data_IF_714848017749
#
_entry.id   IF_714848017749
#
_cell.length_a   1.000
_cell.length_b   1.000
_cell.length_c   1.000
_cell.angle_alpha   90.00
_cell.angle_beta   90.00
_cell.angle_gamma   90.00
#
_symmetry.space_group_name_H-M   'P 1'
#
loop_
_entity.id
_entity.type
_entity.pdbx_description
1 polymer ?
#
# COMPACT_ATOMS: atom_id res chain seq x y z
N UNK A 1 14.44 -33.36 3.54
CA UNK A 1 14.28 -33.43 1.71
C UNK A 1 13.62 -31.69 1.26
N UNK A 2 14.06 -31.87 0.23
CA UNK A 2 14.12 -30.42 -0.75
C UNK A 2 12.40 -29.88 -0.51
N UNK A 3 11.12 -30.82 -0.80
CA UNK A 3 9.83 -30.94 -0.56
C UNK A 3 9.62 -30.18 0.80
N UNK A 4 10.44 -30.73 2.19
CA UNK A 4 10.12 -30.62 3.24
C UNK A 4 10.14 -29.28 3.83
N UNK A 5 11.38 -28.55 3.19
CA UNK A 5 10.97 -26.36 2.79
C UNK A 5 10.02 -26.27 3.30
N UNK A 6 8.70 -26.58 1.90
CA UNK A 6 7.76 -26.51 1.78
C UNK A 6 6.69 -26.79 2.68
N UNK A 7 6.80 -27.86 3.35
CA UNK A 7 5.49 -28.24 4.08
C UNK A 7 5.09 -26.93 5.33
N UNK A 8 4.37 -26.89 5.46
CA UNK A 8 3.14 -26.22 6.51
C UNK A 8 1.91 -26.96 6.86
N UNK A 9 2.12 -27.11 8.60
CA UNK A 9 1.47 -28.08 9.34
C UNK A 9 0.19 -27.29 9.73
N UNK A 10 -1.08 -27.86 9.45
CA UNK A 10 -2.38 -27.18 9.15
C UNK A 10 -3.26 -28.38 10.30
N UNK A 11 -4.24 -27.60 10.28
CA UNK A 11 -5.15 -28.31 11.74
C UNK A 11 -5.76 -29.58 10.72
N UNK A 12 -5.83 -29.89 9.75
CA UNK A 12 -6.44 -30.96 8.28
C UNK A 12 -4.80 -31.29 8.09
N UNK A 13 -3.81 -31.04 8.51
CA UNK A 13 -2.79 -32.07 7.91
C UNK A 13 -1.81 -31.45 7.50
N UNK A 14 -0.57 -31.78 6.63
CA UNK A 14 0.44 -31.05 5.81
C UNK A 14 0.29 -30.42 5.09
N UNK A 15 0.05 -29.14 4.62
CA UNK A 15 0.36 -28.58 3.07
C UNK A 15 1.16 -27.85 2.42
N UNK A 16 1.60 -28.44 1.33
CA UNK A 16 2.54 -27.84 0.46
C UNK A 16 2.63 -26.35 0.70
N UNK A 17 2.74 -25.55 0.64
CA UNK A 17 3.05 -24.15 0.07
C UNK A 17 4.42 -23.74 -0.39
N UNK A 18 3.93 -22.90 -1.81
CA UNK A 18 4.78 -22.47 -2.64
C UNK A 18 5.70 -21.13 -1.88
N UNK A 19 4.79 -20.56 -1.07
CA UNK A 19 5.31 -19.07 -0.39
C UNK A 19 6.40 -19.66 0.29
N UNK A 20 6.42 -20.56 1.35
CA UNK A 20 7.06 -21.01 2.22
C UNK A 20 8.61 -21.54 1.71
N UNK A 21 8.56 -22.30 0.59
CA UNK A 21 9.56 -23.00 -0.43
C UNK A 21 10.24 -21.94 -0.75
N UNK A 22 9.45 -20.89 -1.29
CA UNK A 22 9.97 -19.58 -1.46
C UNK A 22 11.05 -18.90 -1.16
N UNK A 23 10.39 -18.95 0.23
CA UNK A 23 10.50 -17.70 1.58
C UNK A 23 12.46 -18.63 2.16
N UNK A 24 12.38 -20.12 2.20
CA UNK A 24 13.30 -20.48 2.53
C UNK A 24 14.53 -20.81 1.83
N UNK A 25 13.93 -20.46 0.21
CA UNK A 25 15.58 -20.94 -0.63
C UNK A 25 15.79 -19.48 -1.13
N UNK A 26 15.16 -18.40 -1.38
CA UNK A 26 15.23 -17.40 -1.30
C UNK A 26 16.53 -16.54 -0.77
N UNK A 27 17.62 -15.38 -1.45
CA UNK A 27 18.16 -15.10 -0.53
C UNK A 27 17.81 -13.64 -0.19
N UNK A 28 16.79 -13.16 -0.98
CA UNK A 28 16.27 -11.89 -0.29
C UNK A 28 14.61 -11.89 -0.67
N UNK A 29 13.82 -11.49 0.24
CA UNK A 29 12.88 -11.39 0.00
C UNK A 29 12.00 -10.24 0.28
N UNK A 30 10.74 -9.34 0.07
CA UNK A 30 10.62 -7.97 -0.03
C UNK A 30 8.98 -8.02 -0.38
N UNK A 31 8.36 -7.27 0.52
CA UNK A 31 6.97 -6.84 -0.07
C UNK A 31 7.13 -5.94 -0.80
N UNK A 32 5.71 -5.54 -1.58
CA UNK A 32 5.39 -4.00 -2.44
C UNK A 32 4.81 -3.03 -2.28
N UNK A 33 4.90 -2.68 -0.87
CA UNK A 33 4.46 -1.21 -0.07
C UNK A 33 5.54 -1.66 1.22
N UNK A 34 5.73 -0.69 1.85
CA UNK A 34 6.29 -0.62 3.37
C UNK A 34 5.08 -1.40 4.14
N UNK A 35 3.54 -0.92 4.10
CA UNK A 35 2.99 -1.94 4.57
C UNK A 35 3.04 -3.38 4.68
N UNK A 36 3.15 -3.43 3.35
CA UNK A 36 2.98 -4.67 3.28
C UNK A 36 4.01 -5.94 3.13
N UNK A 37 5.46 -5.34 3.89
CA UNK A 37 6.30 -5.39 4.01
C UNK A 37 5.94 -6.30 5.72
N UNK A 38 5.49 -5.37 6.23
CA UNK A 38 5.38 -5.42 7.39
C UNK A 38 4.40 -6.68 7.85
N UNK A 39 2.90 -6.41 7.00
CA UNK A 39 1.91 -7.54 6.81
C UNK A 39 2.65 -9.10 6.57
N UNK A 40 3.73 -8.83 5.49
CA UNK A 40 4.48 -9.95 5.64
C UNK A 40 5.11 -10.57 6.51
N UNK A 41 5.81 -10.35 7.23
CA UNK A 41 6.94 -10.25 8.46
C UNK A 41 6.01 -10.88 9.09
N UNK A 42 4.62 -10.34 9.70
CA UNK A 42 3.29 -11.13 10.55
C UNK A 42 3.12 -12.15 9.71
N UNK A 43 2.77 -12.29 8.60
CA UNK A 43 2.04 -13.66 8.46
C UNK A 43 2.89 -14.97 7.91
N UNK A 44 4.13 -14.17 7.66
CA UNK A 44 5.24 -15.36 7.38
C UNK A 44 5.90 -15.70 8.93
N UNK A 45 5.98 -14.84 9.68
CA UNK A 45 6.84 -14.95 11.14
C UNK A 45 7.21 -16.45 11.49
N UNK A 46 6.31 -17.74 11.18
CA UNK A 46 6.32 -18.91 11.63
C UNK A 46 7.20 -19.60 11.14
N UNK A 47 7.92 -19.20 9.58
CA UNK A 47 8.96 -19.47 9.05
C UNK A 47 10.48 -19.00 10.08
N UNK A 48 10.45 -18.22 10.62
CA UNK A 48 12.03 -17.73 11.57
C UNK A 48 11.38 -17.88 12.80
N UNK A 49 11.55 -19.04 13.60
CA UNK A 49 10.77 -19.06 15.44
C UNK A 49 12.40 -18.51 16.09
N UNK A 50 11.55 -18.12 16.97
CA UNK A 50 12.20 -17.03 17.76
C UNK A 50 12.54 -15.63 17.19
N UNK A 51 12.14 -15.28 16.21
CA UNK A 51 12.24 -13.82 15.85
C UNK A 51 11.02 -13.03 16.21
N UNK A 52 11.34 -11.73 16.29
CA UNK A 52 10.38 -10.68 16.20
C UNK A 52 9.57 -10.65 14.67
N UNK A 53 8.39 -10.02 14.66
CA UNK A 53 8.03 -9.56 13.43
C UNK A 53 8.77 -8.69 12.90
N UNK A 54 9.33 -7.85 13.78
CA UNK A 54 10.21 -6.52 13.03
C UNK A 54 11.35 -6.94 12.28
N UNK A 55 12.07 -8.56 12.92
CA UNK A 55 12.96 -9.18 12.70
C UNK A 55 13.16 -9.79 11.51
N UNK A 56 11.74 -10.39 11.11
CA UNK A 56 11.95 -10.92 9.80
C UNK A 56 12.38 -10.70 8.10
N UNK A 57 13.42 -11.36 7.86
CA UNK A 57 13.97 -10.95 6.57
C UNK A 57 12.98 -10.63 5.82
N UNK A 58 11.91 -10.26 5.71
CA UNK A 58 11.34 -9.07 5.04
C UNK A 58 11.62 -8.45 4.39
N UNK A 59 12.18 -7.32 3.52
CA UNK A 59 12.06 -5.89 3.08
C UNK A 59 10.71 -5.44 3.13
N UNK A 60 10.74 -4.03 1.59
CA UNK A 60 10.39 -4.07 0.71
C UNK A 60 10.54 -3.25 0.15
N UNK A 61 10.23 -3.32 -1.65
CA UNK A 61 10.72 -2.27 -2.24
C UNK A 61 9.30 -2.07 -3.51
N UNK A 62 8.88 -0.50 -2.94
CA UNK A 62 7.72 -0.22 -2.93
C UNK A 62 7.23 -0.33 -5.18
N UNK A 63 6.44 -0.47 -5.00
CA UNK A 63 6.11 -0.52 -6.25
C UNK A 63 6.01 0.91 -7.68
N UNK A 64 6.37 0.75 -7.81
CA UNK A 64 5.94 2.15 -9.18
C UNK A 64 5.59 2.26 -10.82
N UNK A 65 5.27 2.99 -11.37
CA UNK A 65 4.84 2.85 -12.69
C UNK A 65 5.37 3.53 -13.80
N UNK A 66 5.39 3.07 -14.65
CA UNK A 66 6.81 3.29 -16.15
C UNK A 66 5.44 4.61 -16.41
N UNK A 67 6.31 5.53 -16.29
CA UNK A 67 5.80 7.37 -16.73
C UNK A 67 5.60 7.12 -18.10
N UNK A 68 6.12 7.16 -19.08
CA UNK A 68 6.02 7.46 -20.87
C UNK A 68 4.55 6.41 -21.08
N UNK A 69 4.33 5.16 -20.00
CA UNK A 69 3.31 4.38 -20.78
C UNK A 69 1.72 5.00 -20.37
N UNK A 70 2.16 5.19 -18.80
CA UNK A 70 0.92 6.00 -18.05
C UNK A 70 0.29 7.09 -18.05
N UNK A 71 1.10 8.63 -18.63
CA UNK A 71 0.93 9.36 -19.17
C UNK A 71 0.16 9.58 -20.38
N UNK A 72 -0.46 10.77 -20.08
CA UNK A 72 -1.25 10.77 -21.56
C UNK A 72 -0.92 11.64 -22.21
N UNK A 73 -0.41 11.69 -23.88
CA UNK A 73 0.42 12.42 -24.88
C UNK A 73 0.41 14.16 -24.50
N UNK A 74 -0.60 13.88 -24.48
CA UNK A 74 -0.93 15.87 -24.18
C UNK A 74 -0.34 16.74 -23.00
N UNK A 75 -0.14 15.87 -21.96
CA UNK A 75 0.46 15.98 -20.43
C UNK A 75 1.48 16.07 -21.01
N UNK A 76 2.07 14.70 -21.62
CA UNK A 76 3.90 14.53 -21.63
C UNK A 76 4.10 15.60 -21.99
N UNK A 77 3.45 16.11 -23.13
CA UNK A 77 4.22 17.16 -24.30
C UNK A 77 3.92 18.39 -23.08
N UNK A 78 3.39 18.93 -22.50
CA UNK A 78 3.27 20.17 -22.15
C UNK A 78 3.91 20.13 -20.48
N UNK A 79 4.21 18.74 -19.82
CA UNK A 79 4.96 18.76 -19.11
C UNK A 79 6.70 18.58 -19.32
N UNK A 80 7.27 18.13 -20.39
CA UNK A 80 7.77 18.63 -21.40
C UNK A 80 8.48 20.19 -21.55
N UNK A 81 7.52 20.59 -22.09
CA UNK A 81 7.61 22.47 -22.35
C UNK A 81 7.85 22.94 -20.95
N UNK A 82 6.61 22.84 -19.74
CA UNK A 82 7.37 23.03 -18.46
C UNK A 82 8.14 23.04 -17.75
N UNK A 83 9.08 21.14 -17.82
CA UNK A 83 9.27 20.45 -17.13
C UNK A 83 10.84 21.25 -17.33
N UNK A 84 10.79 20.82 -18.79
CA UNK A 84 12.71 20.70 -19.40
C UNK A 84 12.56 19.64 -19.68
N UNK A 85 13.97 19.53 -20.78
CA UNK A 85 14.20 18.35 -21.30
C UNK A 85 14.95 17.58 -20.03
N UNK A 86 15.44 17.62 -19.08
CA UNK A 86 16.30 17.35 -17.92
C UNK A 86 15.28 16.05 -17.04
N UNK A 87 13.80 16.75 -17.26
CA UNK A 87 12.62 15.98 -16.46
C UNK A 87 12.31 14.54 -17.93
N UNK A 88 12.24 15.01 -19.01
CA UNK A 88 12.04 13.73 -20.32
C UNK A 88 13.08 12.58 -20.32
N UNK A 89 14.47 13.45 -19.77
CA UNK A 89 15.80 12.36 -19.40
C UNK A 89 15.39 11.48 -17.55
N UNK A 90 14.98 12.12 -17.13
CA UNK A 90 15.13 11.65 -15.64
C UNK A 90 13.59 11.96 -15.05
N UNK A 91 12.70 11.12 -15.06
CA UNK A 91 11.40 11.39 -14.83
C UNK A 91 11.00 10.89 -13.31
N UNK A 92 12.25 10.48 -12.91
CA UNK A 92 12.29 9.85 -11.72
C UNK A 92 13.19 10.57 -10.49
N UNK A 93 14.05 11.78 -11.20
CA UNK A 93 14.39 13.05 -10.25
C UNK A 93 13.28 14.15 -9.83
N UNK A 94 13.06 13.87 -8.17
CA UNK A 94 12.48 15.07 -7.75
C UNK A 94 12.71 16.41 -7.77
N UNK A 95 13.75 16.74 -8.44
CA UNK A 95 14.44 18.21 -8.65
C UNK A 95 13.59 18.78 -10.60
N UNK A 96 13.54 17.61 -11.18
CA UNK A 96 12.86 17.78 -12.72
C UNK A 96 11.23 18.51 -12.74
N UNK A 97 10.61 17.81 -11.26
CA UNK A 97 9.08 18.11 -11.17
C UNK A 97 8.76 20.11 -10.84
N UNK A 98 8.98 20.70 -12.13
CA UNK A 98 8.83 22.28 -11.53
C UNK A 98 7.39 22.60 -12.14
N UNK A 99 6.55 21.99 -10.75
CA UNK A 99 5.21 22.01 -10.85
C UNK A 99 4.40 23.25 -10.90
N UNK A 100 5.13 24.27 -10.10
CA UNK A 100 4.90 25.72 -10.04
C UNK A 100 4.41 26.47 -11.79
N UNK A 101 4.88 26.02 -12.74
CA UNK A 101 4.67 26.47 -13.99
C UNK A 101 3.27 25.94 -14.64
N UNK A 102 2.57 24.92 -13.94
CA UNK A 102 1.71 24.42 -14.59
C UNK A 102 -0.05 24.92 -14.06
N UNK A 103 -0.62 25.84 -15.02
CA UNK A 103 -1.69 26.47 -14.77
C UNK A 103 -2.59 26.33 -15.62
N UNK A 104 -3.09 27.62 -16.08
CA UNK A 104 -4.23 27.34 -17.37
C UNK A 104 -4.81 26.27 -18.12
N UNK A 105 -3.21 26.04 -18.63
CA UNK A 105 -2.89 25.25 -19.45
C UNK A 105 -3.25 23.76 -19.37
N UNK A 106 -2.62 23.46 -18.19
CA UNK A 106 -2.60 22.04 -17.73
C UNK A 106 -4.03 22.39 -17.31
N UNK A 107 -5.06 23.11 -16.84
CA UNK A 107 -6.19 22.75 -16.51
C UNK A 107 -7.41 22.38 -17.45
N UNK A 108 -7.08 23.21 -18.71
CA UNK A 108 -7.69 23.07 -19.77
C UNK A 108 -7.61 21.26 -20.65
N UNK A 109 -6.21 21.16 -20.77
CA UNK A 109 -5.71 19.70 -20.87
C UNK A 109 -6.76 18.77 -20.00
N UNK A 110 -6.87 18.84 -18.60
CA UNK A 110 -7.67 18.40 -17.87
C UNK A 110 -9.27 18.08 -18.29
N UNK A 111 -9.51 18.93 -18.21
CA UNK A 111 -11.29 19.55 -18.96
C UNK A 111 -11.43 18.78 -20.31
N UNK A 112 -10.33 18.81 -21.59
CA UNK A 112 -10.52 18.38 -22.41
C UNK A 112 -10.41 16.44 -22.65
N UNK A 113 -9.90 16.27 -21.72
CA UNK A 113 -9.37 14.49 -20.85
C UNK A 113 -10.19 13.65 -20.16
N UNK A 114 -11.46 14.89 -19.18
CA UNK A 114 -12.27 14.51 -18.67
C UNK A 114 -13.88 14.33 -19.74
N UNK A 115 -13.85 15.61 -20.92
CA UNK A 115 -14.94 15.49 -21.81
C UNK A 115 -14.69 14.61 -22.78
N UNK A 116 -13.41 13.67 -23.34
CA UNK A 116 -13.04 12.52 -23.63
C UNK A 116 -13.38 11.62 -23.07
N UNK A 117 -13.29 11.07 -21.75
CA UNK A 117 -13.65 9.93 -20.87
C UNK A 117 -15.28 9.91 -20.88
N UNK A 118 -15.59 11.05 -21.15
CA UNK A 118 -17.49 11.27 -20.79
C UNK A 118 -18.11 10.53 -22.30
N UNK A 119 -17.30 11.22 -23.22
CA UNK A 119 -17.26 10.75 -24.55
C UNK A 119 -17.56 9.26 -24.48
N UNK A 120 -16.39 8.73 -24.03
CA UNK A 120 -15.71 7.13 -24.32
C UNK A 120 -17.10 5.93 -23.57
N UNK A 121 -17.66 6.36 -22.24
CA UNK A 121 -18.09 6.34 -20.98
C UNK A 121 -19.05 5.99 -21.74
N UNK A 122 -19.87 6.83 -22.54
CA UNK A 122 -21.36 6.90 -23.67
C UNK A 122 -21.58 6.09 -24.52
N UNK A 123 -19.84 6.18 -25.16
CA UNK A 123 -20.00 4.62 -25.99
C UNK A 123 -20.42 3.69 -26.03
N UNK A 124 -19.45 3.05 -24.85
CA UNK A 124 -19.32 1.46 -24.38
C UNK A 124 -20.72 1.62 -23.78
N UNK A 125 -20.81 2.57 -22.71
CA UNK A 125 -22.43 2.14 -22.05
C UNK A 125 -23.43 1.63 -23.49
N UNK A 126 -23.88 2.70 -24.44
CA UNK A 126 -24.17 2.34 -25.18
C UNK A 126 -24.30 1.12 -26.32
N UNK A 127 -22.96 0.58 -26.41
CA UNK A 127 -22.92 -0.94 -26.71
C UNK A 127 -22.91 -1.77 -26.15
N UNK A 128 -23.04 -2.00 -24.79
CA UNK A 128 -22.88 -2.32 -23.25
C UNK A 128 -24.47 -3.11 -23.61
N UNK A 129 -25.44 -1.44 -23.49
CA UNK A 129 -26.90 -1.69 -23.35
C UNK A 129 -27.58 -2.33 -24.88
N UNK A 130 -26.67 -2.17 -25.58
CA UNK A 130 -27.59 -2.60 -27.03
C UNK A 130 -27.06 -3.94 -27.13
N UNK A 131 -25.78 -4.59 -26.44
CA UNK A 131 -25.60 -6.43 -26.63
C UNK A 131 -26.03 -6.83 -25.59
N UNK A 132 -26.94 -5.84 -24.56
CA UNK A 132 -27.61 -6.51 -23.81
C UNK A 132 -29.39 -7.01 -23.98
N UNK A 133 -29.26 -6.03 -25.53
CA UNK A 133 -30.93 -6.02 -25.50
C UNK A 133 -31.75 -5.51 -25.04
N UNK A 134 -31.10 -4.11 -24.12
CA UNK A 134 -31.66 -3.16 -23.62
C UNK A 134 -32.67 -2.49 -25.06
N UNK A 135 -33.73 -1.44 -24.83
CA UNK A 135 -34.51 -1.17 -25.93
C UNK A 135 -34.33 0.35 -25.75
N UNK A 136 -34.58 1.62 -26.79
CA UNK A 136 -34.44 2.48 -27.63
C UNK A 136 -34.68 3.09 -26.09
N UNK A 137 -35.24 3.73 -25.44
CA UNK A 137 -35.06 4.40 -24.54
C UNK A 137 -33.70 4.58 -23.78
N UNK A 138 -33.47 3.58 -23.16
CA UNK A 138 -32.34 2.78 -22.40
C UNK A 138 -31.17 3.43 -23.56
N UNK A 139 -30.83 3.07 -24.77
CA UNK A 139 -30.02 3.24 -25.63
C UNK A 139 -29.79 5.18 -25.92
N UNK A 140 -30.84 6.15 -25.66
CA UNK A 140 -30.60 7.96 -25.80
C UNK A 140 -30.38 7.88 -24.02
N UNK A 141 -30.58 6.87 -22.91
CA UNK A 141 -30.37 7.48 -21.71
C UNK A 141 -28.71 7.30 -22.01
N UNK A 142 -28.25 6.09 -22.48
CA UNK A 142 -26.76 5.62 -22.27
C UNK A 142 -25.80 6.82 -22.88
N UNK A 143 -26.56 7.54 -24.11
CA UNK A 143 -25.69 8.87 -24.59
C UNK A 143 -25.68 10.07 -24.00
N UNK A 144 -27.03 10.47 -23.00
CA UNK A 144 -26.50 11.75 -22.06
C UNK A 144 -26.17 11.05 -20.75
N UNK A 145 -25.64 9.90 -20.49
CA UNK A 145 -25.25 9.88 -19.26
C UNK A 145 -23.83 10.36 -18.44
N UNK A 146 -23.73 10.70 -17.85
CA UNK A 146 -22.71 12.03 -17.06
C UNK A 146 -22.42 13.45 -17.83
N UNK A 147 -22.05 14.43 -17.01
CA UNK A 147 -21.52 15.48 -17.46
C UNK A 147 -20.46 16.06 -17.20
N UNK A 148 -19.47 16.36 -18.61
CA UNK A 148 -18.33 16.48 -18.78
C UNK A 148 -17.87 17.89 -17.94
N UNK A 149 -18.69 18.67 -17.85
CA UNK A 149 -18.47 19.81 -16.49
C UNK A 149 -18.16 19.22 -14.86
N UNK A 150 -19.10 18.14 -14.65
CA UNK A 150 -19.17 17.14 -13.32
C UNK A 150 -17.55 16.79 -13.12
N UNK A 151 -17.72 17.18 -11.42
CA UNK A 151 -16.71 16.48 -10.44
C UNK A 151 -16.79 14.69 -10.65
N UNK A 152 -15.40 13.90 -11.83
CA UNK A 152 -15.38 12.89 -11.97
C UNK A 152 -14.64 11.75 -10.86
N UNK A 153 -15.32 10.90 -10.17
CA UNK A 153 -14.61 9.96 -9.69
C UNK A 153 -14.39 8.55 -10.43
N UNK A 154 -13.06 8.48 -10.43
CA UNK A 154 -12.68 6.88 -11.22
C UNK A 154 -12.50 6.11 -10.30
N UNK A 155 -13.36 4.50 -10.36
CA UNK A 155 -13.09 3.54 -9.39
C UNK A 155 -12.90 2.16 -10.65
N UNK A 156 -11.49 2.06 -10.51
CA UNK A 156 -11.54 0.60 -11.81
C UNK A 156 -10.24 -0.30 -11.13
N UNK A 157 -11.01 -1.46 -10.84
CA UNK A 157 -10.28 -2.44 -10.26
C UNK A 157 -10.49 -3.93 -10.24
N UNK A 158 -9.65 -4.99 -10.12
CA UNK A 158 -10.62 -6.32 -10.13
C UNK A 158 -11.74 -6.36 -9.01
N UNK A 159 -12.80 -6.72 -9.08
CA UNK A 159 -13.71 -6.79 -8.07
C UNK A 159 -13.67 -7.78 -6.90
N UNK A 160 -13.33 -7.77 -6.13
CA UNK A 160 -13.13 -8.50 -4.98
C UNK A 160 -13.92 -8.12 -3.46
N UNK A 161 -14.39 -8.93 -2.63
CA UNK A 161 -14.96 -8.26 -1.30
C UNK A 161 -13.93 -7.00 -0.81
N UNK A 162 -12.86 -7.08 -0.24
CA UNK A 162 -11.61 -6.24 0.03
C UNK A 162 -11.87 -4.79 -0.22
N UNK A 163 -11.80 -5.10 -1.51
CA UNK A 163 -11.72 -3.49 -2.17
C UNK A 163 -13.22 -2.48 -2.45
N UNK A 164 -14.37 -2.88 -1.82
CA UNK A 164 -15.67 -2.33 -0.97
C UNK A 164 -16.09 -1.57 -2.11
N UNK A 165 -16.12 -2.16 -3.43
CA UNK A 165 -16.93 -0.70 -4.60
C UNK A 165 -18.40 -0.22 -4.01
N UNK A 166 -19.12 -1.51 -2.95
CA UNK A 166 -20.04 -0.97 -2.39
C UNK A 166 -20.52 -0.14 -1.33
N UNK A 167 -19.32 0.17 -0.82
CA UNK A 167 -19.24 1.16 0.18
C UNK A 167 -19.90 2.24 0.74
N UNK A 168 -19.89 3.03 -0.83
CA UNK A 168 -20.89 4.43 -0.91
C UNK A 168 -22.14 4.34 -0.71
N UNK A 169 -22.54 2.72 -0.54
CA UNK A 169 -24.01 2.35 -0.48
C UNK A 169 -23.85 1.90 1.13
N UNK A 170 -23.05 2.50 1.80
CA UNK A 170 -23.72 2.39 3.73
C UNK A 170 -24.55 3.18 4.21
N UNK A 171 -24.78 4.49 3.45
CA UNK A 171 -25.51 5.41 4.06
C UNK A 171 -26.18 6.09 2.48
N UNK A 172 -27.45 5.35 2.12
CA UNK A 172 -27.70 5.63 0.49
C UNK A 172 -28.39 6.88 0.40
N UNK A 173 -29.00 7.49 1.91
CA UNK A 173 -30.05 8.74 1.71
C UNK A 173 -28.61 9.71 1.74
N UNK A 174 -27.40 9.62 2.90
CA UNK A 174 -26.82 10.21 2.45
C UNK A 174 -25.93 10.48 0.98
N UNK A 175 -25.66 9.42 0.92
CA UNK A 175 -25.13 9.44 -1.27
C UNK A 175 -26.01 10.06 -2.22
N UNK A 176 -27.34 10.16 -2.07
CA UNK A 176 -28.32 10.49 -2.62
C UNK A 176 -28.63 12.09 -2.24
N UNK A 177 -27.99 12.56 -1.40
CA UNK A 177 -28.08 14.09 -0.67
C UNK A 177 -26.49 14.70 -1.35
N UNK A 178 -25.50 14.12 -1.46
CA UNK A 178 -24.26 14.15 -2.24
C UNK A 178 -24.74 14.63 -3.73
N UNK A 179 -24.96 13.41 -4.56
CA UNK A 179 -25.18 13.38 -5.91
C UNK A 179 -26.43 14.26 -6.02
N UNK A 180 -27.40 14.62 -5.48
CA UNK A 180 -28.69 15.21 -6.10
C UNK A 180 -27.98 17.22 -5.00
N UNK A 181 -27.30 17.24 -4.57
CA UNK A 181 -26.49 18.36 -4.55
C UNK A 181 -26.35 19.57 -5.49
N UNK A 182 -25.92 20.73 -4.79
CA UNK A 182 -26.08 21.82 -6.07
C UNK A 182 -24.89 21.92 -7.22
N UNK A 183 -23.85 21.34 -6.77
CA UNK A 183 -22.53 20.85 -6.91
C UNK A 183 -22.75 19.09 -7.91
N UNK A 184 -22.10 19.29 -9.15
CA UNK A 184 -22.68 18.11 -9.52
C UNK A 184 -21.26 16.81 -9.62
N UNK A 185 -21.51 15.83 -8.90
CA UNK A 185 -20.81 14.55 -9.01
C UNK A 185 -20.95 13.10 -9.52
N UNK A 186 -19.80 12.79 -10.52
CA UNK A 186 -20.35 11.77 -10.72
C UNK A 186 -19.23 10.42 -10.60
N UNK A 187 -19.75 9.09 -11.05
CA UNK A 187 -19.10 8.19 -10.48
C UNK A 187 -18.78 7.42 -11.98
N UNK A 188 -17.31 6.89 -12.40
CA UNK A 188 -17.90 5.60 -13.23
C UNK A 188 -16.98 4.59 -12.96
N UNK A 189 -17.36 3.12 -12.61
CA UNK A 189 -16.62 1.87 -12.28
C UNK A 189 -16.15 1.27 -13.48
N UNK A 190 -15.31 0.83 -13.36
CA UNK A 190 -14.84 -0.60 -14.74
C UNK A 190 -14.29 -1.81 -13.66
N UNK A 191 -14.17 -2.93 -14.33
CA UNK A 191 -13.64 -3.85 -13.26
C UNK A 191 -14.10 -5.05 -13.99
N UNK A 192 -13.07 -6.32 -13.54
CA UNK A 192 -14.26 -7.80 -13.86
C UNK A 192 -13.77 -8.35 -12.27
N UNK A 193 -14.44 -9.58 -11.82
CA UNK A 193 -14.28 -10.42 -11.33
C UNK A 193 -13.69 -11.80 -11.90
N UNK A 194 -12.84 -12.40 -11.08
CA UNK A 194 -11.78 -13.51 -11.72
C UNK A 194 -12.72 -14.66 -11.60
N UNK A 195 -13.02 -15.09 -12.93
CA UNK A 195 -14.69 -16.53 -12.95
C UNK A 195 -14.98 -17.43 -11.72
N UNK A 196 -14.12 -17.38 -11.05
CA UNK A 196 -13.84 -17.96 -10.00
C UNK A 196 -14.12 -17.56 -9.04
N UNK A 197 -14.06 -16.24 -9.28
CA UNK A 197 -15.00 -15.77 -7.40
C UNK A 197 -16.18 -15.00 -7.57
N UNK A 198 -16.89 -16.29 -7.27
CA UNK A 198 -18.38 -15.74 -6.87
C UNK A 198 -18.91 -14.79 -6.45
N UNK A 199 -18.08 -14.19 -4.87
CA UNK A 199 -18.25 -13.67 -3.74
C UNK A 199 -17.97 -12.12 -4.44
N UNK A 200 -16.63 -11.91 -5.62
CA UNK A 200 -17.01 -10.98 -6.50
C UNK A 200 -17.54 -10.45 -7.55
N UNK A 201 -18.28 -11.83 -8.37
CA UNK A 201 -19.11 -11.41 -9.07
C UNK A 201 -20.59 -10.72 -8.29
N UNK A 202 -20.96 -11.33 -7.08
CA UNK A 202 -22.10 -11.12 -5.99
C UNK A 202 -21.84 -9.37 -6.12
N UNK A 203 -20.47 -8.72 -5.75
CA UNK A 203 -20.47 -7.92 -5.38
C UNK A 203 -20.60 -6.52 -6.22
N UNK A 204 -20.19 -7.21 -8.00
CA UNK A 204 -20.60 -6.35 -8.91
C UNK A 204 -21.94 -6.17 -9.03
N UNK A 205 -23.05 -7.55 -9.26
CA UNK A 205 -23.95 -7.41 -9.20
C UNK A 205 -24.91 -6.36 -7.97
N UNK A 206 -24.38 -6.45 -7.22
CA UNK A 206 -25.26 -5.36 -6.00
C UNK A 206 -24.74 -4.22 -6.64
N UNK A 207 -23.84 -3.81 -6.82
CA UNK A 207 -23.53 -2.49 -7.16
C UNK A 207 -23.92 -1.78 -8.38
N UNK A 208 -24.65 -2.32 -9.45
CA UNK A 208 -25.53 -2.92 -10.45
C UNK A 208 -27.20 -2.57 -9.76
N UNK A 209 -27.21 -3.04 -9.14
CA UNK A 209 -28.99 -3.55 -8.28
C UNK A 209 -28.95 -1.90 -7.99
N UNK A 210 -27.91 -1.90 -6.86
CA UNK A 210 -28.35 -0.25 -6.28
C UNK A 210 -28.72 0.98 -6.66
N UNK A 211 -27.65 0.55 -7.80
CA UNK A 211 -27.23 1.99 -8.97
C UNK A 211 -28.78 1.82 -9.67
N UNK A 212 -29.31 0.96 -10.05
CA UNK A 212 -30.78 1.18 -10.49
C UNK A 212 -31.62 1.06 -9.67
N UNK A 213 -32.07 0.76 -8.21
CA UNK A 213 -32.78 1.02 -7.25
C UNK A 213 -32.77 1.86 -7.30
N UNK A 214 -32.05 2.83 -6.70
CA UNK A 214 -31.81 4.51 -6.31
C UNK A 214 -31.81 5.10 -7.70
N UNK A 215 -31.76 5.06 -9.02
CA UNK A 215 -31.91 5.76 -10.03
C UNK A 215 -31.44 6.69 -10.43
N UNK A 216 -29.62 6.11 -10.25
CA UNK A 216 -28.29 6.69 -10.24
C UNK A 216 -27.92 6.34 -11.37
N UNK A 217 -28.28 5.98 -12.52
CA UNK A 217 -27.39 5.56 -13.64
C UNK A 217 -27.55 6.45 -14.63
N UNK A 218 -27.45 7.83 -14.54
CA UNK A 218 -27.52 9.04 -14.95
C UNK A 218 -25.83 9.32 -14.74
N UNK A 219 -25.50 9.13 -13.39
CA UNK A 219 -24.31 9.62 -12.55
C UNK A 219 -23.28 8.87 -11.87
N UNK A 220 -23.53 7.07 -12.01
CA UNK A 220 -22.80 6.60 -11.61
C UNK A 220 -23.62 5.22 -12.36
N UNK A 221 -22.20 5.11 -13.66
CA UNK A 221 -21.92 4.10 -14.54
C UNK A 221 -21.06 2.92 -14.36
N UNK A 222 -21.22 1.45 -14.50
CA UNK A 222 -20.53 0.67 -14.41
C UNK A 222 -20.50 0.09 -16.08
N UNK A 223 -19.20 0.18 -16.52
CA UNK A 223 -18.68 0.06 -17.70
C UNK A 223 -18.13 -1.82 -17.41
N UNK A 224 -18.62 -2.64 -18.24
CA UNK A 224 -18.83 -3.86 -18.82
C UNK A 224 -16.68 -3.83 -20.19
N UNK A 225 -16.09 -4.89 -20.09
CA UNK A 225 -15.28 -5.44 -20.37
C UNK A 225 -13.83 -4.64 -20.47
N UNK A 226 -13.72 -4.88 -18.90
CA UNK A 226 -12.19 -3.41 -18.38
C UNK A 226 -11.38 -4.38 -19.43
N UNK A 227 -10.33 -3.41 -20.15
CA UNK A 227 -9.33 -3.71 -20.57
C UNK A 227 -7.95 -2.53 -20.59
N UNK A 228 -6.75 -2.84 -21.31
CA UNK A 228 -5.87 -1.65 -20.76
C UNK A 228 -6.12 -0.55 -21.39
N UNK A 229 -7.16 -0.20 -22.30
CA UNK A 229 -7.26 0.74 -23.02
C UNK A 229 -8.32 1.57 -22.52
N UNK A 230 -9.40 0.93 -21.49
CA UNK A 230 -10.03 2.06 -20.90
C UNK A 230 -9.55 2.30 -19.32
N UNK A 231 -8.49 1.12 -19.22
CA UNK A 231 -7.75 1.48 -17.78
C UNK A 231 -7.34 3.16 -17.64
N UNK A 232 -6.62 2.88 -19.39
CA UNK A 232 -5.86 4.22 -19.01
C UNK A 232 -6.74 5.53 -19.26
N UNK A 233 -8.02 5.61 -20.86
CA UNK A 233 -9.08 6.36 -20.27
C UNK A 233 -9.31 6.49 -19.37
N UNK A 234 -9.67 5.90 -18.48
CA UNK A 234 -10.04 6.10 -16.72
C UNK A 234 -9.00 7.13 -15.70
N UNK A 235 -8.02 6.25 -16.14
CA UNK A 235 -6.54 7.28 -15.22
C UNK A 235 -6.32 8.90 -15.78
N UNK A 236 -6.77 8.76 -17.12
CA UNK A 236 -6.70 9.57 -17.51
C UNK A 236 -7.22 10.92 -17.61
N UNK A 237 -9.12 10.94 -17.49
CA UNK A 237 -9.93 11.55 -17.16
C UNK A 237 -10.40 12.22 -16.05
N UNK A 238 -10.62 10.85 -15.37
CA UNK A 238 -10.84 11.26 -13.75
C UNK A 238 -10.23 12.10 -13.29
N UNK A 239 -10.98 13.23 -12.45
CA UNK A 239 -10.18 14.06 -11.39
C UNK A 239 -10.01 13.61 -10.23
N UNK A 240 -10.78 12.60 -9.52
CA UNK A 240 -10.52 12.02 -8.31
C UNK A 240 -10.43 10.75 -8.60
N UNK A 241 -9.61 9.75 -8.07
CA UNK A 241 -9.26 8.22 -8.08
C UNK A 241 -9.41 7.51 -7.01
N UNK A 242 -10.90 7.33 -6.64
CA UNK A 242 -11.51 6.57 -5.87
C UNK A 242 -10.83 4.85 -5.54
N UNK A 243 -10.24 5.11 -4.38
CA UNK A 243 -9.75 3.56 -3.51
C UNK A 243 -9.99 3.20 -2.12
N UNK A 244 -10.47 2.05 -2.28
CA UNK A 244 -11.36 1.64 -0.74
C UNK A 244 -11.47 0.30 -0.18
N UNK A 245 -9.86 -0.15 -0.59
CA UNK A 245 -9.54 -1.39 -0.44
C UNK A 245 -10.09 -1.54 1.59
N UNK A 246 -9.92 -2.78 1.91
CA UNK A 246 -10.34 -3.07 3.63
C UNK A 246 -8.68 -2.97 3.86
N UNK A 247 -7.87 -1.68 5.24
CA UNK A 247 -7.03 -1.93 5.38
C UNK A 247 -6.46 -3.45 6.36
N UNK A 248 -5.46 -4.31 6.36
CA UNK A 248 -4.23 -3.54 5.37
C UNK A 248 -3.92 -4.63 4.35
N UNK A 249 -5.40 -4.78 3.87
CA UNK A 249 -5.15 -6.24 2.55
C UNK A 249 -4.44 -5.96 1.52
N UNK A 250 -4.82 -4.37 0.72
CA UNK A 250 -4.12 -4.51 -0.12
C UNK A 250 -2.61 -4.31 0.20
N UNK A 251 -2.16 -4.75 -1.29
CA UNK A 251 -0.47 -5.01 -1.03
C UNK A 251 0.20 -3.77 -1.48
N UNK A 252 -0.36 -2.97 -2.36
CA UNK A 252 0.14 -1.97 -3.44
C UNK A 252 -0.43 -0.85 -4.02
N UNK A 253 -1.27 -1.63 -5.05
CA UNK A 253 -1.75 -0.50 -5.73
C UNK A 253 -1.30 -0.12 -6.93
N UNK A 254 -1.63 0.26 -7.91
CA UNK A 254 -0.82 0.75 -8.88
C UNK A 254 -1.49 1.94 -9.74
N UNK A 255 -3.24 1.63 -9.73
CA UNK A 255 -3.84 2.59 -10.40
C UNK A 255 -3.66 4.15 -9.79
N UNK A 256 -3.74 4.14 -8.71
CA UNK A 256 -3.59 5.83 -8.11
C UNK A 256 -2.39 6.30 -8.17
N UNK A 257 -1.47 5.41 -8.85
CA UNK A 257 -0.36 6.11 -9.20
C UNK A 257 -0.54 6.53 -10.46
N UNK A 258 -0.66 5.78 -11.60
CA UNK A 258 -1.03 6.32 -12.89
C UNK A 258 -2.29 7.49 -13.09
N UNK A 259 -3.14 7.72 -12.02
CA UNK A 259 -4.23 8.73 -11.85
C UNK A 259 -3.65 9.97 -11.74
N UNK A 260 -2.53 9.55 -10.37
CA UNK A 260 -1.70 11.21 -10.17
C UNK A 260 -0.63 11.77 -11.16
N UNK A 261 0.05 11.07 -11.70
CA UNK A 261 0.66 10.87 -13.11
C UNK A 261 0.23 11.67 -14.09
N UNK A 262 -1.50 11.80 -14.54
CA UNK A 262 -2.54 12.66 -14.97
C UNK A 262 -3.04 13.65 -14.24
N UNK A 263 -2.43 14.21 -12.96
CA UNK A 263 -3.24 14.88 -12.33
C UNK A 263 -4.35 14.56 -11.68
N UNK A 264 -4.75 13.32 -11.75
CA UNK A 264 -6.33 13.38 -10.47
C UNK A 264 -5.58 13.01 -9.23
N UNK A 265 -5.96 13.43 -8.55
CA UNK A 265 -6.28 13.50 -6.88
C UNK A 265 -6.44 12.16 -6.33
N UNK A 266 -6.10 11.84 -5.51
CA UNK A 266 -6.63 10.03 -4.54
C UNK A 266 -7.13 10.83 -3.68
N UNK A 267 -8.41 10.00 -3.91
CA UNK A 267 -8.96 9.86 -2.48
C UNK A 267 -9.18 8.17 -2.03
N UNK A 268 -8.64 8.16 -1.51
CA UNK A 268 -8.30 6.60 -0.51
C UNK A 268 -7.91 6.13 1.11
N UNK A 269 -8.50 5.06 1.08
CA UNK A 269 -7.44 4.66 2.17
C UNK A 269 -6.59 3.70 2.70
N UNK A 270 -5.84 4.66 3.62
CA UNK A 270 -4.54 4.93 3.90
C UNK A 270 -3.83 2.78 4.05
N UNK A 271 -3.93 2.26 2.61
CA UNK A 271 -3.36 1.01 2.40
C UNK A 271 -2.54 0.52 1.57
N UNK A 272 -1.52 0.07 1.27
CA UNK A 272 -0.81 -0.30 0.54
C UNK A 272 0.37 0.43 0.03
N UNK A 273 0.34 0.98 -1.17
CA UNK A 273 1.61 2.61 -1.46
C UNK A 273 1.23 3.67 -0.44
N UNK A 274 -0.68 4.22 -0.76
CA UNK A 274 -1.06 5.09 0.03
C UNK A 274 -0.72 5.52 1.55
N UNK A 275 -0.70 4.51 1.99
CA UNK A 275 -0.41 4.61 3.32
C UNK A 275 1.15 5.03 3.84
N UNK A 276 2.19 5.26 2.74
CA UNK A 276 3.77 5.50 2.64
C UNK A 276 3.59 7.02 1.60
N UNK A 277 2.69 7.43 0.95
CA UNK A 277 2.60 8.14 -0.03
C UNK A 277 1.89 9.52 0.33
N UNK A 278 0.80 9.35 1.35
CA UNK A 278 -0.05 10.58 1.68
C UNK A 278 0.67 11.28 2.81
N UNK A 279 0.65 12.54 2.28
CA UNK A 279 1.16 13.19 3.25
C UNK A 279 0.57 14.79 3.82
N UNK A 280 -0.82 14.28 3.90
CA UNK A 280 -2.00 15.56 3.86
C UNK A 280 -2.32 16.83 2.82
N UNK A 281 -1.22 17.04 2.28
CA UNK A 281 -1.30 18.12 1.11
C UNK A 281 -2.23 17.65 -0.96
N UNK A 282 -1.57 15.92 -0.40
CA UNK A 282 -1.35 15.87 -2.06
C UNK A 282 -2.69 14.63 -2.47
N UNK A 283 -3.57 14.54 -1.72
CA UNK A 283 -4.83 14.26 -2.02
C UNK A 283 -5.38 14.05 -0.55
N UNK A 284 -6.66 13.20 -1.06
CA UNK A 284 -7.37 12.34 0.59
C UNK A 284 -7.03 11.40 1.35
N UNK A 285 -7.07 11.40 2.76
CA UNK A 285 -7.11 9.56 2.89
C UNK A 285 -8.66 9.57 3.71
N UNK A 286 -8.63 8.63 3.48
CA UNK A 286 -10.13 7.80 3.74
C UNK A 286 -9.95 7.07 5.40
N UNK A 287 -10.75 7.78 6.31
CA UNK A 287 -10.37 6.82 7.50
C UNK A 287 -8.96 7.15 8.14
N UNK A 288 -8.43 6.12 9.03
CA UNK A 288 -7.13 6.35 9.85
C UNK A 288 -6.61 4.75 10.10
N UNK A 289 -5.36 4.80 10.64
CA UNK A 289 -4.78 3.29 10.80
C UNK A 289 -4.74 2.39 11.53
N UNK A 290 -6.22 3.22 12.39
CA UNK A 290 -6.59 1.65 13.27
C UNK A 290 -6.93 0.21 13.38
N UNK A 291 -7.30 -0.11 14.19
CA UNK A 291 -7.57 -1.47 14.05
C UNK A 291 -8.73 -1.79 14.34
N UNK A 292 -9.98 -2.16 13.54
CA UNK A 292 -10.79 -2.17 14.27
C UNK A 292 -11.35 -3.31 14.42
N UNK A 293 -12.63 -3.44 15.78
CA UNK A 293 -12.85 -5.12 16.15
C UNK A 293 -13.57 -5.51 15.30
N UNK A 294 -14.21 -5.36 14.16
CA UNK A 294 -14.57 -6.22 13.09
C UNK A 294 -14.47 -5.34 11.69
N UNK A 295 -15.17 -6.32 10.49
CA UNK A 295 -14.50 -5.96 9.39
C UNK A 295 -15.88 -4.49 9.33
N UNK A 296 -17.12 -5.13 9.57
CA UNK A 296 -17.97 -4.15 9.52
C UNK A 296 -18.23 -3.04 10.41
N UNK A 297 -17.15 -2.73 11.51
CA UNK A 297 -17.00 -1.42 12.33
C UNK A 297 -16.29 -0.59 11.41
N UNK A 298 -14.87 -1.31 10.62
CA UNK A 298 -14.26 -0.59 9.69
C UNK A 298 -15.02 -0.22 8.61
N UNK A 299 -16.21 -1.19 7.80
CA UNK A 299 -16.66 -0.59 6.99
C UNK A 299 -17.54 0.75 7.26
N UNK A 300 -18.51 1.04 8.65
CA UNK A 300 -18.82 1.91 8.76
C UNK A 300 -18.06 3.28 9.35
N UNK A 301 -16.96 3.31 9.32
CA UNK A 301 -16.19 3.84 9.85
C UNK A 301 -15.69 4.81 8.59
N UNK A 302 -15.12 3.75 7.72
CA UNK A 302 -14.54 4.27 6.05
C UNK A 302 -15.08 4.99 5.25
N UNK A 303 -16.59 4.24 5.35
CA UNK A 303 -17.93 5.00 4.46
C UNK A 303 -18.31 6.19 5.28
N UNK A 304 -18.51 6.34 6.74
CA UNK A 304 -19.00 8.04 6.97
C UNK A 304 -17.51 8.60 7.07
N UNK A 305 -16.16 8.46 6.72
CA UNK A 305 -15.17 8.97 6.61
C UNK A 305 -15.10 9.94 5.37
N UNK A 306 -15.53 8.95 4.31
CA UNK A 306 -15.65 9.14 2.78
C UNK A 306 -16.79 9.87 2.67
N UNK A 307 -17.83 10.01 2.87
CA UNK A 307 -18.58 10.88 3.04
C UNK A 307 -18.36 12.18 3.28
N UNK A 308 -17.66 12.32 4.88
CA UNK A 308 -17.32 13.73 5.52
C UNK A 308 -16.88 14.40 4.47
N UNK A 309 -15.62 13.36 3.64
CA UNK A 309 -14.56 14.05 3.39
C UNK A 309 -15.28 14.66 1.84
N UNK A 310 -15.73 13.99 1.21
CA UNK A 310 -16.92 14.03 -0.14
C UNK A 310 -17.38 15.75 0.02
N UNK A 311 -18.22 15.58 1.07
CA UNK A 311 -18.88 16.94 1.59
C UNK A 311 -18.48 18.57 1.55
N UNK A 312 -17.00 18.19 2.44
CA UNK A 312 -16.61 18.95 3.45
C UNK A 312 -15.11 19.29 2.67
N UNK A 313 -14.46 18.58 1.69
CA UNK A 313 -13.12 18.85 1.20
C UNK A 313 -13.65 18.73 -0.53
N UNK A 314 -13.11 17.61 -0.66
CA UNK A 314 -13.35 17.20 -1.97
C UNK A 314 -14.23 18.00 -3.35
N UNK A 315 -15.60 17.77 -2.90
CA UNK A 315 -16.09 18.69 -3.34
C UNK A 315 -16.25 20.52 -3.86
N UNK A 316 -16.29 20.75 -2.34
CA UNK A 316 -16.00 22.40 -2.00
C UNK A 316 -14.93 22.56 -2.59
N UNK A 317 -13.53 22.02 -2.52
CA UNK A 317 -12.19 22.25 -3.37
C UNK A 317 -12.71 22.44 -4.55
N UNK A 318 -13.60 21.40 -5.63
CA UNK A 318 -13.01 20.96 -6.79
C UNK A 318 -14.13 22.46 -7.38
N UNK A 319 -14.90 22.81 -6.73
CA UNK A 319 -16.37 23.74 -7.18
C UNK A 319 -15.53 25.20 -6.79
N UNK A 320 -14.41 25.66 -5.55
CA UNK A 320 -14.07 26.96 -5.17
C UNK A 320 -13.75 27.64 -6.19
N UNK A 321 -13.95 27.80 -7.80
CA UNK A 321 -13.00 28.32 -9.07
C UNK A 321 -13.25 30.05 -8.45
N UNK A 322 -11.63 30.32 -8.90
CA UNK A 322 -11.55 31.68 -8.58
C UNK A 322 -11.57 32.64 -10.30
N UNK A 323 -11.53 33.76 -10.51
CA UNK A 323 -11.19 34.56 -11.71
C UNK A 323 -10.57 33.46 -12.67
N UNK A 324 -9.42 33.05 -12.55
CA UNK A 324 -9.05 31.57 -13.32
C UNK A 324 -9.99 30.61 -13.58
N UNK A 325 -11.03 30.83 -13.90
CA UNK A 325 -11.98 29.57 -13.65
C UNK A 325 -11.55 28.00 -13.77
N UNK A 326 -10.48 28.12 -12.65
CA UNK A 326 -10.32 26.70 -11.70
C UNK A 326 -10.21 27.20 -10.37
N UNK A 327 -10.01 26.21 -9.22
CA UNK A 327 -9.59 26.20 -8.14
C UNK A 327 -8.43 26.49 -7.88
N UNK A 328 -7.69 27.40 -7.17
CA UNK A 328 -6.11 27.35 -6.56
C UNK A 328 -5.58 26.10 -5.75
N UNK A 329 -6.42 26.54 -4.99
CA UNK A 329 -6.53 24.90 -3.78
C UNK A 329 -6.65 23.42 -4.20
N UNK A 330 -7.30 23.46 -5.34
CA UNK A 330 -6.94 22.16 -5.86
C UNK A 330 -5.84 22.09 -6.99
N UNK A 331 -5.67 22.92 -7.40
CA UNK A 331 -4.50 23.25 -8.36
C UNK A 331 -3.46 22.51 -7.30
N UNK A 332 -2.95 23.50 -6.07
CA UNK A 332 -1.75 23.84 -5.25
C UNK A 332 -1.99 21.96 -4.61
N UNK A 333 -3.30 21.18 -4.60
CA UNK A 333 -2.76 19.73 -3.92
C UNK A 333 -2.55 18.76 -5.06
N UNK A 334 -2.87 18.99 -6.63
CA UNK A 334 -2.37 18.53 -7.88
C UNK A 334 -0.80 18.73 -8.15
N UNK A 335 -0.43 19.86 -7.83
CA UNK A 335 1.29 20.27 -8.06
C UNK A 335 1.81 19.69 -6.32
N UNK A 336 1.69 19.02 -5.68
CA UNK A 336 1.97 18.70 -4.18
C UNK A 336 2.02 17.08 -5.03
N UNK A 337 0.60 16.64 -5.18
CA UNK A 337 0.17 15.45 -5.88
C UNK A 337 1.78 14.61 -6.93
N UNK A 338 1.56 15.46 -8.30
CA UNK A 338 2.76 15.58 -9.02
C UNK A 338 4.54 14.98 -8.41
N UNK A 339 4.51 16.30 -7.78
CA UNK A 339 5.85 16.41 -6.79
C UNK A 339 6.05 15.05 -6.15
N UNK A 340 5.40 14.88 -5.54
CA UNK A 340 5.25 13.51 -4.73
C UNK A 340 5.21 12.28 -4.96
N UNK A 341 4.61 12.24 -6.03
CA UNK A 341 4.02 10.98 -6.26
C UNK A 341 4.62 10.44 -7.67
N UNK A 342 5.27 11.57 -8.22
CA UNK A 342 5.72 11.54 -9.84
C UNK A 342 6.84 10.46 -9.97
N UNK A 343 8.22 11.57 -9.01
CA UNK A 343 9.38 10.72 -9.07
C UNK A 343 9.38 9.59 -8.28
N UNK A 344 8.74 9.83 -6.70
CA UNK A 344 9.02 8.47 -5.83
C UNK A 344 8.33 7.27 -6.35
N UNK A 345 7.10 7.40 -6.94
CA UNK A 345 6.48 6.15 -7.60
C UNK A 345 6.39 5.96 -8.89
N UNK A 346 7.67 6.21 -9.61
CA UNK A 346 8.40 5.73 -10.81
C UNK A 346 8.90 4.60 -10.94
N UNK A 347 8.42 3.95 -11.75
CA UNK A 347 9.33 2.53 -12.44
C UNK A 347 10.50 2.50 -12.31
N UNK A 348 11.34 3.94 -12.57
CA UNK A 348 12.79 4.12 -12.80
C UNK A 348 13.37 4.04 -10.97
N UNK A 349 12.91 4.65 -10.45
CA UNK A 349 13.23 4.62 -9.14
C UNK A 349 13.17 3.19 -8.42
N UNK A 350 12.19 2.21 -8.84
CA UNK A 350 11.57 0.90 -8.23
C UNK A 350 12.55 0.40 -8.90
N UNK A 351 13.11 0.19 -10.28
CA UNK A 351 14.38 -0.90 -10.74
C UNK A 351 15.05 -0.23 -10.07
N UNK A 352 15.57 0.69 -9.78
CA UNK A 352 16.96 1.41 -8.69
C UNK A 352 16.84 0.76 -7.33
N UNK A 353 15.89 0.15 -6.77
CA UNK A 353 15.81 -0.12 -5.84
C UNK A 353 15.83 -1.72 -5.59
N UNK A 354 15.19 -2.40 -6.27
CA UNK A 354 15.46 -3.33 -7.12
C UNK A 354 16.95 -4.06 -6.80
N UNK A 355 17.69 -3.41 -7.62
CA UNK A 355 19.16 -3.38 -8.46
C UNK A 355 19.92 -3.24 -7.07
N UNK A 356 19.44 -2.48 -5.72
CA UNK A 356 20.39 -2.53 -4.82
C UNK A 356 19.89 -3.66 -4.04
N UNK A 357 19.00 -3.81 -4.11
CA UNK A 357 18.77 -5.33 -3.44
C UNK A 357 19.10 -6.58 -4.19
N UNK A 358 19.25 -6.82 -5.56
CA UNK A 358 20.24 -7.92 -6.15
C UNK A 358 21.65 -7.81 -5.72
N UNK A 359 21.96 -6.83 -5.98
CA UNK A 359 23.25 -6.40 -5.60
C UNK A 359 24.28 -7.26 -4.38
N UNK A 360 23.24 -6.95 -3.52
CA UNK A 360 23.24 -7.36 -2.04
C UNK A 360 23.23 -9.02 -1.69
N UNK A 361 22.15 -9.32 -2.84
CA UNK A 361 22.14 -11.16 -2.90
C UNK A 361 23.18 -11.31 -3.91
N UNK A 362 23.75 -10.61 -4.77
CA UNK A 362 24.74 -11.38 -5.51
C UNK A 362 26.28 -10.92 -4.22
N UNK A 363 26.47 -10.08 -3.72
CA UNK A 363 27.75 -10.06 -2.76
C UNK A 363 27.29 -11.27 -1.30
N UNK A 364 26.11 -11.32 -1.14
CA UNK A 364 26.31 -12.54 -0.28
C UNK A 364 26.70 -13.83 -0.71
N UNK A 365 25.75 -14.45 -2.26
CA UNK A 365 26.88 -15.35 -2.49
C UNK A 365 28.12 -16.35 -2.71
N UNK A 366 28.49 -14.19 -2.93
CA UNK A 366 29.84 -14.69 -2.88
C UNK A 366 30.46 -15.14 -1.69
N UNK A 367 29.87 -14.12 -0.88
CA UNK A 367 30.49 -14.71 0.40
C UNK A 367 29.75 -15.97 1.56
N UNK A 368 28.86 -16.35 0.93
CA UNK A 368 27.93 -17.86 0.96
C UNK A 368 28.85 -19.16 1.16
N UNK A 369 29.70 -18.63 -0.07
CA UNK A 369 30.76 -19.76 -0.23
C UNK A 369 31.61 -20.21 0.93
N UNK A 370 32.13 -18.85 1.03
CA UNK A 370 33.15 -18.46 2.65
C UNK A 370 32.24 -19.30 3.72
N UNK A 371 31.32 -18.38 3.70
CA UNK A 371 30.16 -19.10 5.00
C UNK A 371 29.91 -20.61 5.24
N UNK A 372 29.56 -21.38 4.10
CA UNK A 372 28.86 -22.81 3.72
C UNK A 372 29.92 -23.69 4.72
N UNK A 373 31.08 -23.75 4.67
CA UNK A 373 31.78 -24.17 5.87
C UNK A 373 31.60 -23.99 7.02
N UNK A 374 31.64 -22.37 7.50
CA UNK A 374 31.12 -21.90 9.08
C UNK A 374 29.68 -22.30 9.25
N UNK A 375 28.92 -22.50 7.99
CA UNK A 375 27.46 -23.56 8.30
C UNK A 375 27.21 -24.57 8.56
N UNK A 376 28.65 -25.39 7.89
CA UNK A 376 28.09 -27.07 8.60
C UNK A 376 28.54 -26.89 9.95
N UNK A 377 29.65 -26.45 10.14
CA UNK A 377 30.08 -26.18 11.74
C UNK A 377 28.88 -26.00 12.40
N UNK A 378 28.20 -24.72 12.20
CA UNK A 378 27.24 -24.24 12.74
C UNK A 378 25.60 -25.60 13.14
N UNK A 379 25.97 -25.93 11.56
CA UNK A 379 24.51 -27.02 11.78
C UNK A 379 25.28 -28.33 12.31
N UNK A 380 26.18 -28.69 12.49
CA UNK A 380 26.94 -29.90 13.91
C UNK A 380 26.15 -29.08 14.92
N UNK A 381 26.61 -27.63 15.58
CA UNK A 381 26.67 -27.04 16.74
C UNK A 381 25.14 -26.61 17.44
N UNK A 382 24.14 -27.06 16.32
CA UNK A 382 22.78 -26.20 16.40
C UNK A 382 21.74 -27.51 17.52
N UNK A 383 21.98 -28.48 17.43
CA UNK A 383 21.46 -29.09 18.45
C UNK A 383 22.08 -28.78 19.96
N UNK A 384 23.37 -28.61 19.94
CA UNK A 384 23.75 -28.07 21.29
C UNK A 384 23.46 -26.35 21.87
N UNK A 385 23.24 -25.73 20.60
CA UNK A 385 22.70 -24.54 20.66
C UNK A 385 21.44 -24.70 21.02
N UNK A 386 20.67 -25.43 21.03
CA UNK A 386 18.60 -25.62 21.12
C UNK A 386 18.79 -25.77 23.14
N UNK A 387 19.88 -26.73 23.51
CA UNK A 387 20.19 -27.18 24.61
C UNK A 387 20.56 -26.08 25.71
N UNK A 388 20.99 -24.77 24.95
CA UNK A 388 21.46 -23.30 25.93
C UNK A 388 20.27 -22.56 25.97
N UNK A 389 20.55 -22.08 27.27
CA UNK A 389 19.27 -21.21 28.40
C UNK A 389 19.61 -19.96 28.16
N UNK A 390 19.16 -18.73 28.43
CA UNK A 390 19.38 -17.53 28.95
C UNK A 390 18.55 -17.27 30.06
N UNK A 391 18.95 -16.63 31.26
CA UNK A 391 18.10 -15.85 32.44
C UNK A 391 18.70 -14.91 32.95
N UNK A 392 17.81 -14.23 33.43
CA UNK A 392 18.55 -12.97 34.52
C UNK A 392 19.37 -13.45 35.28
N UNK A 393 20.19 -12.36 35.35
CA UNK A 393 21.20 -12.67 36.62
C UNK A 393 20.34 -12.41 38.25
N UNK A 394 19.40 -11.49 38.31
CA UNK A 394 18.68 -11.18 39.11
C UNK A 394 17.26 -10.92 38.75
N UNK A 395 16.28 -12.46 39.42
CA UNK A 395 14.71 -12.19 39.45
C UNK A 395 14.49 -11.41 39.86
N UNK A 396 13.67 -10.14 39.64
CA UNK A 396 12.96 -9.02 39.89
C UNK A 396 12.50 -7.88 38.85
N UNK A 397 11.76 -7.17 40.06
CA UNK A 397 11.28 -6.22 38.90
C UNK A 397 12.60 -4.85 38.60
N UNK A 398 13.28 -4.59 37.33
CA UNK A 398 14.26 -3.90 37.17
C UNK A 398 14.19 -2.38 37.41
N UNK A 399 14.88 -1.89 38.74
CA UNK A 399 14.52 -0.68 38.90
C UNK A 399 15.53 0.31 38.34
N UNK A 400 15.11 1.74 37.63
CA UNK A 400 16.03 2.14 37.26
C UNK A 400 16.86 3.04 37.88
N UNK A 401 18.02 3.03 38.13
CA UNK A 401 18.96 4.24 38.63
C UNK A 401 18.97 5.06 37.93
N UNK A 402 18.78 6.16 38.21
CA UNK A 402 19.36 7.55 37.01
C UNK A 402 18.81 7.66 35.94
N UNK A 403 17.70 6.57 35.54
CA UNK A 403 17.22 6.93 34.12
C UNK A 403 18.27 5.77 33.20
N UNK A 404 19.10 4.59 34.09
CA UNK A 404 19.63 3.80 33.15
C UNK A 404 19.41 2.67 33.83
N UNK A 405 19.44 1.25 33.17
CA UNK A 405 18.87 0.47 33.38
C UNK A 405 19.69 -0.75 33.49
N UNK A 406 20.70 -1.50 34.28
CA UNK A 406 21.47 -2.90 34.01
C UNK A 406 20.80 -3.93 33.91
N UNK A 407 21.08 -4.29 32.96
CA UNK A 407 20.78 -5.94 33.00
C UNK A 407 21.68 -7.13 33.22
N UNK A 408 22.01 -8.02 33.58
CA UNK A 408 23.14 -9.18 33.79
C UNK A 408 21.57 -10.28 33.26
N UNK A 409 22.40 -11.35 32.39
CA UNK A 409 22.47 -12.44 32.18
C UNK A 409 23.22 -13.44 32.46
N UNK A 410 22.96 -14.57 33.11
CA UNK A 410 23.87 -16.00 32.93
C UNK A 410 23.22 -17.06 31.73
N UNK A 411 24.03 -17.73 31.26
CA UNK A 411 24.53 -18.31 29.94
C UNK A 411 24.41 -20.01 30.81
N UNK A 412 23.09 -20.91 30.17
CA UNK A 412 22.67 -22.21 30.86
C UNK A 412 23.33 -22.95 29.82
N UNK A 413 24.68 -23.71 30.30
CA UNK A 413 24.66 -25.22 29.18
C UNK A 413 26.23 -24.59 29.01
N UNK A 414 26.91 -26.02 28.16
CA UNK A 414 27.90 -25.56 27.98
C UNK A 414 28.01 -25.43 26.27
N UNK A 415 28.53 -24.19 25.79
CA UNK A 415 28.76 -23.04 24.32
C UNK A 415 30.16 -24.18 23.59
N UNK A 416 29.54 -24.53 22.71
CA UNK A 416 30.68 -25.43 21.68
C UNK A 416 31.63 -24.28 20.93
N UNK A 417 32.76 -24.93 21.51
CA UNK A 417 33.93 -23.49 20.74
C UNK A 417 33.73 -22.75 19.74
N UNK A 418 33.10 -24.03 18.79
CA UNK A 418 32.88 -23.15 16.86
C UNK A 418 31.69 -22.52 17.31
N UNK A 419 30.76 -22.63 18.46
CA UNK A 419 29.75 -21.30 18.38
C UNK A 419 30.23 -19.90 18.96
N UNK A 420 30.92 -20.07 20.23
CA UNK A 420 31.22 -19.11 21.29
C UNK A 420 31.75 -17.61 20.31
N UNK A 421 32.47 -17.45 18.87
CA UNK A 421 32.51 -16.35 18.42
C UNK A 421 30.88 -15.97 17.82
N UNK A 422 30.08 -16.68 17.62
CA UNK A 422 29.30 -16.17 16.79
C UNK A 422 27.81 -15.72 17.61
N UNK A 423 27.64 -16.70 19.14
CA UNK A 423 27.14 -16.34 20.09
C UNK A 423 26.78 -15.12 21.02
N UNK A 424 25.64 -14.67 20.30
CA UNK A 424 25.25 -13.12 21.02
C UNK A 424 23.95 -13.40 22.60
N UNK A 425 24.07 -12.63 23.69
CA UNK A 425 23.00 -12.55 24.35
C UNK A 425 22.72 -10.93 24.20
N UNK A 426 21.45 -10.90 24.34
CA UNK A 426 20.53 -9.69 23.62
C UNK A 426 19.39 -9.55 24.83
N UNK A 427 19.70 -8.40 24.80
CA UNK A 427 18.21 -7.68 25.38
C UNK A 427 17.50 -6.65 24.91
N UNK A 428 16.50 -7.48 24.32
CA UNK A 428 14.71 -6.81 23.85
C UNK A 428 14.03 -5.87 24.80
N UNK A 429 13.96 -4.98 24.07
CA UNK A 429 13.29 -4.12 24.71
C UNK A 429 11.79 -3.25 23.73
N UNK A 430 11.07 -3.86 24.18
CA UNK A 430 9.65 -3.08 23.50
C UNK A 430 9.18 -1.82 24.46
N UNK A 431 8.97 -0.85 23.85
CA UNK A 431 7.93 0.09 24.51
C UNK A 431 6.47 -0.15 24.07
N UNK A 432 5.87 0.51 25.15
CA UNK A 432 3.87 -0.01 25.01
C UNK A 432 3.74 1.22 24.10
N UNK A 433 2.74 0.64 22.85
CA UNK A 433 3.07 1.98 21.92
C UNK A 433 3.79 1.72 20.98
N UNK A 434 4.51 0.87 21.01
CA UNK A 434 5.61 1.00 19.43
C UNK A 434 7.13 1.27 19.95
N UNK A 435 8.04 0.37 18.83
CA UNK A 435 9.18 0.44 19.26
C UNK A 435 9.91 -0.44 19.75
N UNK A 436 10.64 -1.43 19.05
CA UNK A 436 11.47 -1.83 19.55
C UNK A 436 13.42 -1.70 19.55
N UNK A 437 14.20 -2.16 20.69
CA UNK A 437 15.46 -1.82 20.92
C UNK A 437 15.63 -3.23 21.11
N UNK A 438 16.76 -3.45 20.46
CA UNK A 438 17.99 -4.97 20.41
C UNK A 438 19.56 -4.65 21.40
N UNK A 439 20.02 -4.50 21.82
CA UNK A 439 20.83 -4.35 22.54
C UNK A 439 21.84 -5.43 22.83
N UNK A 440 23.15 -6.02 22.14
CA UNK A 440 24.15 -6.95 22.72
C UNK A 440 24.21 -6.80 24.18
N UNK A 441 24.35 -8.00 24.69
CA UNK A 441 25.13 -8.02 25.87
C UNK A 441 26.67 -8.26 25.86
N UNK A 442 27.58 -7.51 26.77
CA UNK A 442 28.67 -8.36 26.41
C UNK A 442 29.23 -9.19 28.15
N UNK A 443 30.01 -9.95 27.42
CA UNK A 443 30.73 -11.16 27.75
C UNK A 443 31.48 -10.34 29.20
N UNK A 444 31.12 -10.50 30.67
CA UNK A 444 32.38 -9.82 31.85
C UNK A 444 32.57 -11.06 32.64
N UNK A 445 32.39 -11.67 32.71
CA UNK A 445 33.06 -13.46 32.67
C UNK A 445 32.65 -14.52 32.25
N UNK A 446 33.38 -15.58 31.92
CA UNK A 446 32.82 -16.72 31.26
C UNK A 446 31.06 -17.04 31.49
N UNK A 447 30.19 -16.91 30.40
CA UNK A 447 28.88 -17.30 30.86
C UNK A 447 28.39 -16.02 31.61
N UNK A 448 28.65 -15.22 31.86
CA UNK A 448 27.72 -13.80 32.24
C UNK A 448 28.10 -13.01 31.66
N UNK A 449 27.16 -12.00 31.12
CA UNK A 449 26.99 -11.51 30.29
C UNK A 449 25.92 -10.32 31.23
N UNK A 450 26.53 -8.69 30.77
CA UNK A 450 26.30 -7.43 31.02
C UNK A 450 25.94 -6.44 30.02
N UNK A 451 24.65 -5.68 30.65
CA UNK A 451 24.88 -4.48 29.23
C UNK A 451 24.31 -3.21 30.23
N UNK A 452 23.64 -2.31 29.64
CA UNK A 452 23.43 -0.54 30.06
C UNK A 452 22.67 -0.58 29.39
N UNK A 453 21.36 -0.55 29.37
CA UNK A 453 20.25 0.17 28.80
C UNK A 453 19.56 1.78 29.12
N UNK A 454 19.62 2.88 28.72
CA UNK A 454 19.32 4.20 28.53
C UNK A 454 18.10 3.79 27.74
N UNK A 455 16.60 4.21 27.99
CA UNK A 455 15.66 4.53 27.30
C UNK A 455 15.82 5.87 26.54
N UNK A 456 15.59 5.52 25.19
CA UNK A 456 15.59 7.09 24.34
C UNK A 456 14.21 7.93 24.32
N UNK A 457 13.51 7.35 25.05
CA UNK A 457 11.91 7.98 24.86
C UNK A 457 11.48 7.89 26.56
N UNK A 458 10.71 8.68 27.17
CA UNK A 458 10.16 8.12 28.30
C UNK A 458 9.02 7.47 27.67
N UNK A 459 8.22 6.06 29.04
CA UNK A 459 6.97 6.11 28.20
C UNK A 459 7.39 4.19 29.31
N UNK A 460 6.67 3.11 29.27
CA UNK A 460 6.57 1.93 29.81
C UNK A 460 7.07 1.44 29.00
N UNK A 461 8.24 0.54 29.48
CA UNK A 461 8.41 -0.67 28.59
C UNK A 461 8.38 -2.29 29.12
N UNK A 462 8.45 -3.13 28.42
CA UNK A 462 8.84 -4.75 28.52
C UNK A 462 9.95 -5.18 27.44
N UNK A 463 10.70 -5.68 28.36
CA UNK A 463 12.07 -6.69 28.08
C UNK A 463 11.99 -8.12 28.54
N UNK A 464 13.14 -8.76 27.63
CA UNK A 464 13.43 -10.10 27.41
C UNK A 464 14.76 -10.47 27.25
N UNK A 465 15.46 -11.19 27.40
CA UNK A 465 16.40 -11.57 26.94
C UNK A 465 16.14 -12.95 25.81
N UNK A 466 17.27 -13.06 24.93
CA UNK A 466 17.40 -13.93 23.88
C UNK A 466 18.91 -14.33 23.60
N UNK A 467 19.19 -15.61 22.83
CA UNK A 467 20.33 -15.94 22.85
C UNK A 467 20.22 -15.65 20.86
N UNK A 468 21.35 -15.44 20.74
CA UNK A 468 21.26 -14.64 19.09
C UNK A 468 22.20 -15.52 18.09
N UNK A 469 22.64 -15.79 17.59
CA UNK A 469 23.54 -16.03 16.09
C UNK A 469 24.02 -15.32 14.95
#
# INVERSE_FOLDING_TARGET
TFLGLGLEEKPWGPVFSMSNLALRTAAQANGVSRLHGEVSRNMFRHLWPGLLAEEVPIGHVTNGVHTWTFLHPRLRRHYAEVFGPEWVERPEDPETWRVEGLGEAFWRIRQDLRLFLVREVRQRLYEQRRRNGEGPARLREAEKALDPEALTIGFARRFATYKRAVLLFKDPERLLRILKGPYPVQFVFAGKAHPKDEAGKAYLKELVSKIREYGLEDRMVVLEDYDMYLARVLTHGSDVWLNTPRRPMEASGTSGMKAALNGALNLSVLDGWWAEAYNGKNGFAVGDERVYESEEAQDVADAQALYDLLESEVIPLFYAKGLEGYSSGWMSMVHESLRTVGPYFSAGRMVRDYLALYERGALWEKEARARLEALKAFAEALPAFHALGVRPEVPGDLTLNGGRLEVGAVLEGEVPEGLRPHLRVQLVVRRLGGGLEVVDLEEVAPGRYRTAFRPTRPGSYTYGLRLAL
#
